data_IF_967021711503
#
_entry.id   IF_967021711503
#
_cell.length_a   1.000
_cell.length_b   1.000
_cell.length_c   1.000
_cell.angle_alpha   90.00
_cell.angle_beta   90.00
_cell.angle_gamma   90.00
#
_symmetry.space_group_name_H-M   'P 1'
#
loop_
_entity.id
_entity.type
_entity.pdbx_description
1 polymer ?
#
# COMPACT_ATOMS: atom_id res chain seq x y z
N UNK A 1 6.39 9.47 -8.13
CA UNK A 1 5.17 8.34 -7.51
C UNK A 1 6.23 7.90 -6.40
N UNK A 2 5.51 8.05 -5.06
CA UNK A 2 5.90 7.45 -4.00
C UNK A 2 5.30 6.13 -3.41
N UNK A 3 5.82 5.03 -3.35
CA UNK A 3 5.21 4.08 -2.70
C UNK A 3 5.08 3.46 -1.51
N UNK A 4 4.51 2.88 -0.67
CA UNK A 4 4.38 1.93 0.11
C UNK A 4 4.98 1.00 0.24
N UNK A 5 6.26 0.13 0.26
CA UNK A 5 7.19 -0.52 -0.56
C UNK A 5 6.13 -1.61 -0.31
N UNK A 6 6.11 -2.49 1.08
CA UNK A 6 5.50 -3.68 1.62
C UNK A 6 4.58 -3.10 2.84
N UNK A 7 3.17 -3.65 3.08
CA UNK A 7 2.58 -3.88 4.41
C UNK A 7 3.35 -3.99 5.63
N UNK A 8 4.42 -5.22 5.46
CA UNK A 8 4.84 -5.22 6.14
C UNK A 8 6.73 -4.82 6.52
N UNK A 9 7.11 -4.64 7.55
CA UNK A 9 9.04 -4.18 7.89
C UNK A 9 9.87 -5.13 7.12
N UNK A 10 10.73 -4.81 7.11
CA UNK A 10 11.80 -5.45 6.01
C UNK A 10 12.25 -6.46 7.47
N UNK A 11 12.32 -6.41 8.38
CA UNK A 11 13.25 -7.06 9.71
C UNK A 11 12.04 -7.86 9.78
N UNK A 12 10.91 -8.31 9.34
CA UNK A 12 9.97 -8.97 10.19
C UNK A 12 8.81 -9.47 9.11
N UNK A 13 9.25 -9.04 7.42
CA UNK A 13 8.22 -9.61 6.46
C UNK A 13 8.46 -11.01 6.39
N UNK A 14 7.19 -11.69 5.85
CA UNK A 14 7.31 -13.10 5.85
C UNK A 14 7.77 -13.91 6.71
N UNK A 15 7.78 -13.28 8.05
CA UNK A 15 7.96 -13.79 9.58
C UNK A 15 7.04 -13.64 10.49
N UNK A 16 5.99 -12.76 10.24
CA UNK A 16 4.80 -12.59 11.18
C UNK A 16 3.79 -12.78 10.53
N UNK A 17 2.35 -12.87 11.38
CA UNK A 17 1.06 -12.82 10.61
C UNK A 17 0.50 -11.05 10.91
N UNK A 18 1.27 -10.62 11.96
CA UNK A 18 0.61 -8.98 11.83
C UNK A 18 1.22 -8.33 9.98
N UNK A 19 -0.25 -7.62 9.71
CA UNK A 19 -0.29 -6.95 8.62
C UNK A 19 -0.35 -5.13 8.52
N UNK A 20 0.68 -5.15 10.21
CA UNK A 20 0.28 -3.54 10.09
C UNK A 20 -0.45 -2.66 10.15
N UNK A 21 -1.29 -2.83 10.05
CA UNK A 21 -2.50 -1.90 9.18
C UNK A 21 -3.09 -0.25 10.46
N UNK A 22 -2.46 -0.03 11.24
CA UNK A 22 -2.04 1.11 11.82
C UNK A 22 -1.44 1.63 11.65
N UNK A 23 -0.12 1.20 11.77
CA UNK A 23 1.12 1.46 11.06
C UNK A 23 1.23 2.08 9.23
N UNK A 24 0.37 1.05 8.75
CA UNK A 24 -0.10 1.26 7.15
C UNK A 24 -0.96 2.80 7.09
N UNK A 25 -1.54 3.03 8.23
CA UNK A 25 -2.08 4.04 8.01
C UNK A 25 -1.77 5.77 8.04
N UNK A 26 -0.56 5.56 9.27
CA UNK A 26 0.23 6.39 9.55
C UNK A 26 0.85 6.91 8.92
N UNK A 27 1.66 5.74 8.01
CA UNK A 27 2.43 6.44 6.90
C UNK A 27 1.89 6.92 5.66
N UNK A 28 0.81 6.27 5.19
CA UNK A 28 -0.70 6.92 4.55
C UNK A 28 -0.69 8.06 4.47
N UNK A 29 -1.00 8.60 5.69
CA UNK A 29 -1.50 10.20 6.29
C UNK A 29 -0.10 10.80 5.81
N UNK A 30 1.11 10.34 6.15
CA UNK A 30 2.22 11.20 5.76
C UNK A 30 2.35 11.43 4.47
N UNK A 31 1.91 10.43 3.48
CA UNK A 31 2.13 10.35 1.86
C UNK A 31 1.01 11.56 1.67
N UNK A 32 -0.27 11.70 2.08
CA UNK A 32 -1.31 12.15 1.95
C UNK A 32 -0.58 14.17 2.13
N UNK A 33 0.07 14.49 3.44
CA UNK A 33 0.72 15.36 3.50
C UNK A 33 1.88 15.86 2.58
N UNK A 34 2.55 15.09 2.17
CA UNK A 34 3.78 15.11 1.15
C UNK A 34 2.87 15.44 -0.30
N UNK A 35 2.14 14.66 -0.53
CA UNK A 35 0.97 14.99 -1.93
C UNK A 35 0.83 16.61 -1.94
N UNK A 36 -0.14 16.44 -0.68
CA UNK A 36 -0.85 18.17 -0.64
C UNK A 36 0.02 19.34 -0.53
N UNK A 37 1.54 19.26 0.18
CA UNK A 37 2.48 20.08 -0.16
C UNK A 37 3.40 19.90 -1.29
N UNK A 38 2.71 19.45 -2.26
CA UNK A 38 3.68 19.02 -3.87
C UNK A 38 5.31 18.34 -3.97
N UNK A 39 5.47 17.98 -3.11
CA UNK A 39 6.63 17.07 -2.59
C UNK A 39 6.81 16.27 -3.96
N UNK A 40 5.12 15.30 -3.76
CA UNK A 40 5.11 13.93 -4.75
C UNK A 40 4.07 14.50 -5.70
N UNK A 41 3.97 13.97 -6.83
CA UNK A 41 2.88 13.76 -7.66
C UNK A 41 1.68 12.92 -7.82
N UNK A 42 2.08 11.68 -7.06
CA UNK A 42 1.19 10.70 -7.13
C UNK A 42 1.66 10.23 -5.74
N UNK A 43 0.91 9.14 -5.07
CA UNK A 43 1.18 8.42 -4.47
C UNK A 43 0.39 6.61 -4.36
N UNK A 44 1.06 5.79 -3.76
CA UNK A 44 0.34 4.37 -3.83
C UNK A 44 1.15 3.48 -3.36
N UNK A 45 0.31 2.33 -3.37
CA UNK A 45 1.52 1.35 -2.59
C UNK A 45 1.83 -0.14 -3.73
N UNK A 46 2.17 -1.17 -3.04
CA UNK A 46 3.49 -1.98 -3.59
C UNK A 46 3.03 -3.32 -2.23
N UNK A 47 3.05 -4.47 -3.24
CA UNK A 47 2.53 -5.88 -2.32
C UNK A 47 1.93 -5.88 -1.08
N UNK A 48 0.60 -5.09 -1.44
CA UNK A 48 -0.35 -4.68 -0.28
C UNK A 48 -1.28 -6.11 -0.94
N UNK A 49 -2.19 -6.62 -0.14
CA UNK A 49 -3.45 -7.68 -0.38
C UNK A 49 -4.66 -7.04 -0.08
N UNK A 50 -5.48 -7.46 -0.54
CA UNK A 50 -6.86 -7.08 -0.67
C UNK A 50 -7.35 -6.14 0.90
N UNK A 51 -6.62 -6.63 2.06
CA UNK A 51 -7.38 -6.43 3.48
C UNK A 51 -6.69 -5.06 3.74
N UNK A 52 -5.32 -5.05 3.24
CA UNK A 52 -4.64 -3.90 3.36
C UNK A 52 -4.69 -2.79 2.62
N UNK A 53 -5.32 -3.01 1.44
CA UNK A 53 -6.03 -1.77 0.02
C UNK A 53 -7.37 -1.58 0.91
N UNK A 54 -8.14 -1.91 1.28
CA UNK A 54 -9.45 -1.73 1.81
C UNK A 54 -9.30 -1.21 3.35
N UNK A 55 -8.37 -1.03 3.91
CA UNK A 55 -7.64 -0.83 5.11
C UNK A 55 -7.15 0.59 4.95
N UNK A 56 -6.68 0.82 3.93
CA UNK A 56 -6.24 2.13 3.60
C UNK A 56 -7.11 3.26 3.04
N UNK A 57 -8.22 2.53 2.15
CA UNK A 57 -9.39 3.36 1.06
C UNK A 57 -10.43 3.23 2.26
N UNK A 58 -11.10 2.70 3.32
CA UNK A 58 -11.66 3.25 4.29
C UNK A 58 -11.30 3.99 5.26
N UNK A 59 -10.21 4.37 5.14
CA UNK A 59 -9.59 5.14 6.43
C UNK A 59 -8.51 6.24 6.12
N UNK A 60 -9.03 6.71 4.98
CA UNK A 60 -7.95 7.86 4.24
C UNK A 60 -8.78 8.86 3.70
N UNK A 61 -8.25 9.80 3.09
CA UNK A 61 -9.14 10.63 2.41
C UNK A 61 -8.66 10.76 0.52
N UNK A 62 -7.52 10.16 0.02
CA UNK A 62 -7.07 9.67 -1.08
C UNK A 62 -6.45 8.72 -1.56
N UNK A 63 -7.57 8.41 -2.32
CA UNK A 63 -7.30 6.96 -2.58
C UNK A 63 -6.02 6.13 -3.59
N UNK A 64 -5.38 5.15 -2.95
CA UNK A 64 -3.76 4.76 -3.71
C UNK A 64 -4.66 4.48 -5.20
N UNK A 65 -3.39 5.61 -5.96
CA UNK A 65 -3.63 5.41 -7.39
C UNK A 65 -2.89 4.17 -7.86
N UNK A 66 -2.30 3.40 -7.60
CA UNK A 66 -1.70 1.51 -7.62
C UNK A 66 -1.41 1.02 -6.49
N UNK A 67 -2.00 -0.22 -7.01
CA UNK A 67 -1.38 -1.04 -6.24
C UNK A 67 -0.14 -1.99 -7.00
N UNK A 68 1.47 -1.90 -6.97
CA UNK A 68 2.74 -2.52 -7.59
C UNK A 68 2.34 -4.10 -6.90
N UNK A 69 1.70 -4.67 -7.69
CA UNK A 69 1.76 -6.15 -7.26
C UNK A 69 2.94 -6.94 -8.25
N UNK A 70 3.35 -8.54 -7.60
CA UNK A 70 3.76 -9.45 -8.74
C UNK A 70 2.76 -9.77 -9.45
N UNK A 71 2.80 -10.10 -10.91
CA UNK A 71 2.30 -10.86 -12.13
C UNK A 71 3.45 -11.71 -13.42
N UNK A 72 3.18 -12.46 -13.19
CA UNK A 72 3.42 -13.25 -14.38
C UNK A 72 2.84 -14.52 -14.56
N UNK A 73 2.95 -15.24 -16.08
CA UNK A 73 2.66 -16.23 -16.65
C UNK A 73 2.02 -16.89 -15.53
N UNK A 74 2.67 -17.40 -14.63
CA UNK A 74 2.50 -18.29 -13.44
C UNK A 74 1.92 -18.12 -12.30
N UNK A 75 1.66 -16.61 -12.38
CA UNK A 75 1.42 -16.00 -10.77
C UNK A 75 0.56 -14.72 -11.31
N UNK A 76 -0.87 -15.01 -11.44
CA UNK A 76 -1.65 -14.28 -12.06
C UNK A 76 -2.95 -13.74 -11.28
N UNK A 77 -2.60 -13.30 -10.36
CA UNK A 77 -3.36 -12.90 -8.89
C UNK A 77 -4.65 -11.95 -9.28
N UNK A 78 -5.37 -12.40 -9.55
CA UNK A 78 -6.81 -11.83 -10.09
C UNK A 78 -7.91 -11.39 -9.08
N UNK A 79 -7.23 -11.73 -8.05
CA UNK A 79 -8.27 -11.10 -6.85
C UNK A 79 -7.69 -9.47 -6.52
N UNK A 80 -6.46 -9.37 -6.76
CA UNK A 80 -6.06 -8.45 -6.90
C UNK A 80 -5.97 -6.93 -7.54
N UNK A 81 -6.54 -7.41 -8.93
CA UNK A 81 -6.77 -6.99 -10.10
C UNK A 81 -7.94 -6.30 -10.36
N UNK A 82 -9.00 -6.19 -9.76
CA UNK A 82 -10.12 -5.45 -9.77
C UNK A 82 -10.20 -4.02 -9.33
#
# INVERSE_FOLDING_TARGET
MLLIHSPQPWIEVNRINDRHFEGNLENWRAMEEALKAGKVRSIGVSNFLQEDVANIVNNSSIKPVVNQIEVHIGNVPTDLMK
#
